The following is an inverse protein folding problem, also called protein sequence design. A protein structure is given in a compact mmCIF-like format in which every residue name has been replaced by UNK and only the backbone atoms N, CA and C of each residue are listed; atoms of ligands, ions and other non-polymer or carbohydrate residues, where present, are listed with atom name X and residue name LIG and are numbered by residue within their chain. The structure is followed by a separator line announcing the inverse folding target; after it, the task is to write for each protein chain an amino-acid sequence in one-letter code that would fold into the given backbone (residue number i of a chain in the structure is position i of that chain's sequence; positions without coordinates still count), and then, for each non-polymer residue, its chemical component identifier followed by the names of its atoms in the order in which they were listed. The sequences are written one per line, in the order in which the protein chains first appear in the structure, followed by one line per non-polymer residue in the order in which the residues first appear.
data_IF_982090145296
#
_entry.id   IF_982090145296
#
_cell.length_a   1.000
_cell.length_b   1.000
_cell.length_c   1.000
_cell.angle_alpha   90.00
_cell.angle_beta   90.00
_cell.angle_gamma   90.00
#
_symmetry.space_group_name_H-M   'P 1'
#
loop_
_entity.id
_entity.type
_entity.pdbx_description
1 polymer ?
#
# COMPACT_ATOMS: atom_id res chain seq x y z
N UNK A 1 12.97 25.66 -22.34
CA UNK A 1 12.49 27.06 -22.00
C UNK A 1 11.52 27.45 -22.54
N UNK A 2 10.44 26.35 -22.77
CA UNK A 2 9.21 26.69 -22.82
C UNK A 2 7.88 26.31 -21.59
N UNK A 3 8.32 25.83 -21.03
CA UNK A 3 7.33 26.03 -19.60
C UNK A 3 7.23 27.86 -18.71
N UNK A 4 8.66 28.30 -19.32
CA UNK A 4 8.46 29.64 -18.68
C UNK A 4 7.85 30.44 -19.36
N UNK A 5 7.54 30.24 -20.64
CA UNK A 5 6.77 31.09 -21.61
C UNK A 5 5.53 31.15 -21.67
N UNK A 6 4.49 29.81 -21.34
CA UNK A 6 3.75 29.60 -20.59
C UNK A 6 3.63 29.95 -19.40
N UNK A 7 4.16 30.49 -18.20
CA UNK A 7 3.41 30.82 -17.00
C UNK A 7 3.66 29.04 -16.12
N UNK A 8 4.01 28.47 -16.82
CA UNK A 8 3.99 26.97 -16.03
C UNK A 8 4.95 26.70 -14.63
N UNK A 9 4.29 26.09 -13.79
CA UNK A 9 5.09 26.41 -12.95
C UNK A 9 6.08 25.12 -13.05
N UNK A 10 7.62 24.58 -12.94
CA UNK A 10 8.25 23.04 -13.05
C UNK A 10 7.99 22.69 -11.33
N UNK A 11 7.09 21.25 -11.37
CA UNK A 11 7.80 21.11 -10.05
C UNK A 11 9.03 20.30 -9.91
N UNK A 12 9.63 20.89 -9.03
CA UNK A 12 10.90 20.11 -8.76
C UNK A 12 11.19 18.82 -7.43
N UNK A 13 11.61 17.94 -8.10
CA UNK A 13 11.48 16.27 -7.30
C UNK A 13 12.39 16.10 -5.98
N UNK A 14 12.00 15.50 -4.90
CA UNK A 14 10.72 14.77 -4.87
C UNK A 14 9.66 16.20 -4.27
N UNK A 15 8.30 15.83 -4.88
CA UNK A 15 6.87 16.08 -4.44
C UNK A 15 6.10 15.51 -4.31
N UNK A 16 4.78 15.57 -3.74
CA UNK A 16 3.78 14.66 -3.37
C UNK A 16 2.34 14.87 -4.53
N UNK A 17 2.24 13.90 -5.46
CA UNK A 17 1.34 13.77 -6.14
C UNK A 17 0.51 12.77 -6.09
N UNK A 18 -0.77 12.92 -5.93
CA UNK A 18 -2.01 11.59 -5.56
C UNK A 18 -1.24 10.67 -4.54
N UNK A 19 -1.08 11.53 -3.36
CA UNK A 19 -0.73 10.68 -1.89
C UNK A 19 0.31 9.86 -2.34
N UNK A 20 1.15 9.88 -3.26
CA UNK A 20 2.66 9.82 -4.02
C UNK A 20 3.78 10.18 -3.61
N UNK A 21 4.90 10.08 -3.23
CA UNK A 21 6.52 11.02 -3.76
C UNK A 21 6.87 10.70 -4.66
N UNK A 22 6.89 11.64 -5.61
CA UNK A 22 7.17 11.19 -6.85
C UNK A 22 8.28 11.71 -7.09
N UNK A 23 9.63 11.08 -7.62
CA UNK A 23 10.88 11.28 -7.62
C UNK A 23 11.57 11.41 -6.37
N UNK A 24 11.30 10.61 -5.54
CA UNK A 24 11.88 9.79 -4.21
C UNK A 24 12.37 8.20 -4.71
N UNK A 25 13.55 7.47 -4.00
CA UNK A 25 13.93 6.25 -4.65
C UNK A 25 13.21 5.33 -4.34
N UNK A 26 12.00 5.17 -4.88
CA UNK A 26 11.19 3.84 -5.40
C UNK A 26 12.07 2.14 -5.26
N UNK A 27 13.39 2.28 -5.21
CA UNK A 27 13.83 1.08 -5.41
C UNK A 27 14.18 0.54 -3.76
N UNK A 28 14.18 1.34 -3.01
CA UNK A 28 14.42 1.14 -1.61
C UNK A 28 12.73 0.56 -0.65
N UNK A 29 13.24 -0.39 -0.17
CA UNK A 29 11.95 -0.79 0.58
C UNK A 29 11.04 -0.02 1.17
N UNK A 30 11.96 1.20 2.05
CA UNK A 30 11.24 2.15 2.74
C UNK A 30 10.29 3.19 1.96
N UNK A 31 10.57 3.27 0.83
CA UNK A 31 9.76 4.03 0.17
C UNK A 31 8.65 3.80 -0.10
N UNK A 32 8.33 2.22 0.16
CA UNK A 32 6.94 1.37 0.16
C UNK A 32 6.24 1.14 1.59
N UNK A 33 6.58 1.69 2.13
CA UNK A 33 6.62 1.33 3.72
C UNK A 33 5.00 2.25 4.11
N UNK A 34 4.77 3.45 3.76
CA UNK A 34 3.77 4.07 3.12
C UNK A 34 2.82 3.41 2.75
N UNK A 35 3.06 2.64 1.70
CA UNK A 35 2.22 1.97 1.13
C UNK A 35 1.79 0.38 1.65
N UNK A 36 2.66 -0.35 2.54
CA UNK A 36 2.61 -1.25 3.10
C UNK A 36 1.11 -1.06 4.50
N UNK A 37 1.79 0.49 4.88
CA UNK A 37 0.87 0.80 6.42
C UNK A 37 -0.45 1.33 6.03
N UNK A 38 -0.68 2.07 4.49
CA UNK A 38 -1.93 2.40 4.05
C UNK A 38 -3.09 1.22 3.79
N UNK A 39 -2.37 -0.13 3.10
CA UNK A 39 -3.41 -1.56 2.80
C UNK A 39 -3.25 -1.87 4.51
N UNK A 40 -2.58 -1.73 5.24
CA UNK A 40 -2.81 -2.31 6.67
C UNK A 40 -3.87 -1.66 7.29
N UNK A 41 -4.32 -0.83 7.28
CA UNK A 41 -4.93 0.18 7.97
C UNK A 41 -6.43 0.02 6.98
N UNK A 42 -6.20 0.05 5.99
CA UNK A 42 -7.59 -0.06 5.36
C UNK A 42 -7.99 -1.65 5.36
N UNK A 43 -7.68 -2.48 5.71
CA UNK A 43 -7.67 -3.32 6.19
C UNK A 43 -7.94 -3.74 7.91
N UNK A 44 -7.78 -3.40 8.21
CA UNK A 44 -8.27 -3.28 9.45
C UNK A 44 -9.38 -2.46 10.52
N UNK A 45 -9.99 -1.82 9.23
CA UNK A 45 -11.27 -1.19 9.51
C UNK A 45 -12.30 -2.16 9.58
N UNK A 46 -11.62 -3.38 9.31
CA UNK A 46 -12.41 -4.62 8.80
C UNK A 46 -12.21 -6.03 9.98
N UNK A 47 -13.79 -6.25 10.56
CA UNK A 47 -14.01 -7.56 11.70
C UNK A 47 -13.65 -8.16 10.27
N UNK A 48 -12.46 -9.12 10.38
CA UNK A 48 -12.30 -10.20 9.77
C UNK A 48 -13.12 -11.77 9.72
N UNK A 49 -13.46 -11.53 11.32
CA UNK A 49 -14.51 -12.69 11.64
C UNK A 49 -15.61 -12.81 11.28
N UNK A 50 -15.73 -11.12 10.76
CA UNK A 50 -17.56 -11.38 10.38
C UNK A 50 -17.93 -11.46 8.70
N UNK A 51 -16.95 -11.67 8.30
CA UNK A 51 -16.46 -11.67 6.51
C UNK A 51 -16.63 -12.89 6.56
N UNK A 52 -17.38 -13.64 5.39
CA UNK A 52 -17.58 -14.79 4.76
C UNK A 52 -16.23 -14.63 3.81
N UNK A 53 -15.23 -16.09 3.57
CA UNK A 53 -14.66 -16.23 2.88
C UNK A 53 -14.39 -15.50 1.62
N UNK A 54 -15.69 -15.61 1.09
CA UNK A 54 -15.83 -14.40 -0.48
C UNK A 54 -15.85 -13.08 -0.11
N UNK A 55 -15.98 -12.43 0.68
CA UNK A 55 -16.52 -11.44 1.90
C UNK A 55 -14.88 -10.78 1.68
N UNK A 56 -14.21 -11.79 2.43
CA UNK A 56 -12.71 -11.63 2.84
C UNK A 56 -11.78 -11.39 1.07
N UNK A 57 -11.84 -12.21 0.21
CA UNK A 57 -11.15 -12.25 -1.17
C UNK A 57 -11.65 -10.82 -1.94
N UNK A 58 -12.93 -10.91 -1.89
CA UNK A 58 -13.55 -9.32 -2.48
C UNK A 58 -12.95 -8.09 -2.38
N UNK A 59 -12.94 -8.03 -0.88
CA UNK A 59 -12.24 -7.04 0.02
C UNK A 59 -10.46 -6.91 -0.04
N UNK A 60 -9.97 -8.04 -0.14
CA UNK A 60 -8.44 -7.95 -0.25
C UNK A 60 -8.43 -7.47 -1.89
N UNK A 61 -9.10 -8.28 -2.76
CA UNK A 61 -9.20 -7.54 -4.13
C UNK A 61 -9.24 -5.75 -4.68
N UNK A 62 -10.66 -5.35 -3.57
CA UNK A 62 -10.63 -3.89 -3.32
C UNK A 62 -8.99 -3.20 -3.06
N UNK A 63 -8.71 -3.91 -1.64
CA UNK A 63 -7.89 -2.91 -1.42
C UNK A 63 -6.16 -3.26 -1.90
N UNK A 64 -6.37 -3.95 -2.52
CA UNK A 64 -5.03 -4.65 -3.21
C UNK A 64 -4.82 -4.05 -4.88
N UNK A 65 -5.84 -4.01 -5.34
CA UNK A 65 -5.97 -3.59 -6.40
C UNK A 65 -6.10 -2.23 -6.64
N UNK A 66 -6.12 -1.73 -5.61
CA UNK A 66 -6.05 0.43 -5.65
C UNK A 66 -5.22 0.93 -5.02
N UNK A 67 -4.23 0.13 -3.97
CA UNK A 67 -3.37 1.18 -3.51
C UNK A 67 -1.92 0.50 -4.13
N UNK A 68 -1.48 -0.67 -3.29
CA UNK A 68 0.12 -1.10 -3.51
C UNK A 68 -0.05 -1.37 -5.64
N UNK A 69 -0.99 -1.79 -6.37
CA UNK A 69 -1.04 -2.00 -7.66
C UNK A 69 -0.55 -0.85 -8.40
N UNK A 70 -1.40 0.30 -7.72
CA UNK A 70 -1.10 1.94 -8.58
C UNK A 70 0.38 2.00 -8.81
N UNK A 71 1.16 1.57 -7.45
CA UNK A 71 2.38 2.32 -7.01
C UNK A 71 3.67 1.29 -8.32
N UNK A 72 2.81 -0.05 -8.07
CA UNK A 72 3.70 -1.18 -8.80
C UNK A 72 3.65 -1.10 -10.19
N UNK A 73 2.12 -0.27 -10.89
CA UNK A 73 2.40 0.44 -12.24
C UNK A 73 3.55 0.87 -12.93
N UNK A 74 3.95 1.77 -11.80
CA UNK A 74 4.81 3.27 -11.93
C UNK A 74 6.24 2.82 -11.83
N UNK A 75 6.91 1.81 -10.79
CA UNK A 75 7.64 1.14 -9.96
C UNK A 75 8.01 0.32 -9.64
N UNK A 76 9.27 -0.43 -10.19
CA UNK A 76 9.48 -2.04 -9.62
C UNK A 76 9.61 -2.63 -8.47
N UNK A 77 8.32 -2.91 -7.67
CA UNK A 77 8.70 -3.24 -6.45
C UNK A 77 9.97 -4.04 -5.52
N UNK A 78 10.65 -4.01 -4.64
CA UNK A 78 11.34 -4.82 -4.58
C UNK A 78 10.92 -6.31 -3.92
N UNK A 79 11.57 -7.18 -3.74
CA UNK A 79 10.53 -8.25 -3.27
C UNK A 79 10.70 -8.36 -1.95
N UNK A 80 11.62 -7.75 -1.48
CA UNK A 80 10.86 -7.61 0.38
C UNK A 80 9.83 -7.13 -0.03
N UNK A 81 9.44 -5.86 -0.21
CA UNK A 81 7.41 -5.43 -0.56
C UNK A 81 6.67 -6.68 -0.74
N UNK A 82 7.31 -7.20 -2.04
CA UNK A 82 6.13 -8.25 -2.03
C UNK A 82 5.62 -9.35 -1.40
N UNK A 83 7.49 -10.06 -1.02
CA UNK A 83 6.73 -10.42 0.33
C UNK A 83 6.13 -10.55 1.46
N UNK A 84 6.22 -8.89 2.06
CA UNK A 84 5.45 -8.28 3.18
C UNK A 84 3.76 -7.98 2.41
N UNK A 85 3.68 -7.96 1.55
CA UNK A 85 2.35 -7.36 0.98
C UNK A 85 1.60 -8.76 0.24
N UNK A 86 2.30 -9.75 0.23
CA UNK A 86 1.46 -11.05 0.09
C UNK A 86 1.76 -11.90 1.63
N UNK A 87 2.26 -11.45 2.89
CA UNK A 87 2.27 -11.86 3.78
C UNK A 87 0.64 -11.43 4.79
N UNK A 88 0.65 -9.81 4.34
CA UNK A 88 -0.39 -8.76 4.94
C UNK A 88 -2.15 -9.70 4.36
N UNK A 89 -1.38 -10.22 2.84
CA UNK A 89 -2.93 -10.86 2.25
C UNK A 89 -3.07 -12.07 3.21
N UNK A 90 -2.58 -12.79 3.03
CA UNK A 90 -2.58 -14.22 4.04
C UNK A 90 -2.77 -13.72 5.11
N UNK A 91 -2.65 -12.92 6.44
CA UNK A 91 -3.03 -12.82 7.11
C UNK A 91 -4.23 -12.42 7.55
N UNK A 92 -4.54 -11.39 6.61
CA UNK A 92 -6.16 -11.26 6.51
C UNK A 92 -7.03 -12.05 6.43
N UNK A 93 -6.83 -13.12 5.22
CA UNK A 93 -7.51 -13.71 4.39
C UNK A 93 -7.97 -15.51 5.63
N UNK A 94 -6.67 -15.50 5.83
CA UNK A 94 -6.46 -16.57 7.16
C UNK A 94 -7.44 -16.04 8.58
N UNK A 95 -7.97 -14.68 8.67
CA UNK A 95 -8.78 -14.35 9.62
C UNK A 95 -7.54 -13.80 11.07
N UNK A 96 -6.29 -14.03 10.45
CA UNK A 96 -5.25 -13.37 12.02
C UNK A 96 -5.39 -12.32 12.76
N UNK A 97 -5.96 -12.45 13.88
CA UNK A 97 -6.28 -11.11 14.22
C UNK A 97 -4.35 -10.74 15.20
N UNK A 98 -4.28 -9.60 14.68
CA UNK A 98 -2.83 -9.39 15.35
C UNK A 98 -2.90 -8.89 16.73
N UNK A 99 -4.44 -8.47 16.85
CA UNK A 99 -4.34 -7.87 18.80
C UNK A 99 -4.20 -9.33 19.35
N UNK A 100 -4.63 -10.81 18.90
CA UNK A 100 -4.55 -11.65 19.49
C UNK A 100 -3.03 -12.30 20.56
N UNK A 101 -2.28 -11.95 19.79
CA UNK A 101 -0.88 -12.26 20.59
C UNK A 101 -0.38 -11.59 21.69
N UNK A 102 -1.61 -10.41 22.46
CA UNK A 102 -1.35 -9.80 23.51
C UNK A 102 -1.98 -10.16 25.21
N UNK A 103 -2.71 -11.76 24.88
CA UNK A 103 -2.92 -11.98 26.28
C UNK A 103 -2.34 -13.39 26.41
N UNK A 104 -1.65 -12.77 26.98
CA UNK A 104 -0.40 -13.87 27.90
C UNK A 104 0.35 -13.33 28.82
N UNK A 105 -0.21 -13.08 29.96
CA UNK A 105 0.95 -11.98 31.04
C UNK A 105 -0.31 -12.16 32.02
#
# INVERSE_FOLDING_TARGET
QAASTLGCQILRTPFKYLGTKVGGTMNRAIAWQEVIDKVKERLSKWKMKALSIGGRFTLLKSVLSFIPIFHMSIYKAPMRVLKELDSVRRQFFNGHDPKSKKLHG
#
